data_IF_817877431052
#
_entry.id   IF_817877431052
#
_cell.length_a   1.000
_cell.length_b   1.000
_cell.length_c   1.000
_cell.angle_alpha   90.00
_cell.angle_beta   90.00
_cell.angle_gamma   90.00
#
_symmetry.space_group_name_H-M   'P 1'
#
loop_
_entity.id
_entity.type
_entity.pdbx_description
1 polymer ?
#
# COMPACT_ATOMS: atom_id res chain seq x y z
N UNK A 1 -21.74 10.45 -25.93
CA UNK A 1 -21.12 10.95 -26.57
C UNK A 1 -20.94 10.06 -27.97
N UNK A 2 -21.11 8.90 -28.21
CA UNK A 2 -20.57 7.84 -29.09
C UNK A 2 -21.97 8.14 -30.16
N UNK A 3 -23.05 7.64 -30.09
CA UNK A 3 -24.24 8.09 -30.72
C UNK A 3 -24.21 9.54 -31.48
N UNK A 4 -23.71 10.28 -30.69
CA UNK A 4 -23.62 11.93 -30.76
C UNK A 4 -22.50 12.29 -32.08
N UNK A 5 -21.44 11.38 -32.16
CA UNK A 5 -20.51 11.72 -32.90
C UNK A 5 -20.63 10.99 -34.27
N UNK A 6 -21.49 10.22 -34.24
CA UNK A 6 -21.55 9.17 -34.92
C UNK A 6 -19.88 7.91 -34.61
N UNK A 7 -19.47 7.65 -33.83
CA UNK A 7 -18.23 7.02 -33.47
C UNK A 7 -18.94 5.89 -32.50
N UNK A 8 -18.36 4.71 -32.97
CA UNK A 8 -18.55 3.15 -32.06
C UNK A 8 -17.72 3.64 -30.83
N UNK A 9 -17.79 2.70 -30.01
CA UNK A 9 -17.50 2.53 -28.59
C UNK A 9 -17.36 0.64 -28.43
N UNK A 10 -16.64 0.21 -28.55
CA UNK A 10 -16.03 -1.10 -28.25
C UNK A 10 -15.36 -0.79 -26.67
N UNK A 11 -15.77 -1.95 -25.55
CA UNK A 11 -15.13 -1.89 -24.29
C UNK A 11 -15.00 -3.45 -23.78
N UNK A 12 -13.75 -3.50 -22.74
CA UNK A 12 -14.36 -5.20 -22.74
C UNK A 12 -13.23 -4.82 -21.03
N UNK A 13 -14.09 -6.11 -20.43
CA UNK A 13 -13.71 -6.01 -18.84
C UNK A 13 -12.14 -6.25 -18.83
N UNK A 14 -11.26 -5.94 -18.60
CA UNK A 14 -9.80 -6.90 -18.06
C UNK A 14 -9.36 -7.19 -17.23
N UNK A 15 -10.16 -6.81 -15.93
CA UNK A 15 -10.08 -6.73 -14.29
C UNK A 15 -10.92 -6.57 -13.73
N UNK A 16 -10.79 -6.89 -12.28
CA UNK A 16 -11.57 -6.81 -10.89
C UNK A 16 -10.94 -7.36 -10.36
N UNK A 17 -11.32 -6.88 -8.90
CA UNK A 17 -10.16 -6.61 -7.96
C UNK A 17 -11.86 -6.76 -6.41
N UNK A 18 -11.57 -7.88 -5.29
CA UNK A 18 -12.14 -7.39 -4.35
C UNK A 18 -11.74 -6.23 -3.01
N UNK A 19 -12.45 -5.53 -2.31
CA UNK A 19 -11.91 -4.34 -1.73
C UNK A 19 -10.98 -5.55 -0.76
N UNK A 20 -9.47 -4.45 -0.64
CA UNK A 20 -8.72 -5.14 0.64
C UNK A 20 -9.61 -5.64 2.20
N UNK A 21 -9.52 -6.81 2.37
CA UNK A 21 -10.20 -7.42 4.02
C UNK A 21 -8.66 -6.98 5.03
N UNK A 22 -9.30 -5.77 5.88
CA UNK A 22 -8.22 -5.62 6.99
C UNK A 22 -8.55 -7.46 7.61
N UNK A 23 -7.01 -7.17 8.57
CA UNK A 23 -6.59 -8.21 9.56
C UNK A 23 -5.75 -7.05 10.16
N UNK A 24 -6.54 -6.59 11.85
CA UNK A 24 -6.14 -6.06 12.71
C UNK A 24 -4.90 -6.30 13.52
N UNK A 25 -5.08 -7.47 13.37
CA UNK A 25 -4.14 -8.25 14.91
C UNK A 25 -2.64 -7.81 13.75
N UNK A 26 -3.03 -8.61 12.34
CA UNK A 26 -0.92 -8.27 11.47
C UNK A 26 -0.61 -6.94 11.40
N UNK A 27 -1.83 -5.90 11.16
CA UNK A 27 -1.49 -4.44 11.21
C UNK A 27 -1.52 -3.66 12.30
N UNK A 28 -1.97 -4.23 13.79
CA UNK A 28 -1.03 -3.88 14.70
C UNK A 28 0.37 -4.15 15.06
N UNK A 29 0.70 -5.65 14.69
CA UNK A 29 1.38 -5.82 15.04
C UNK A 29 2.71 -5.52 14.00
N UNK A 30 2.40 -5.08 12.56
CA UNK A 30 3.23 -4.77 11.72
C UNK A 30 3.80 -2.88 12.68
N UNK A 31 2.59 -2.00 12.98
CA UNK A 31 2.66 -0.88 13.50
C UNK A 31 3.58 -1.04 14.45
N UNK A 32 3.47 -2.18 15.80
CA UNK A 32 4.41 -1.95 16.97
C UNK A 32 5.74 -1.89 16.41
N UNK A 33 5.79 -2.57 15.30
CA UNK A 33 7.52 -2.66 15.23
C UNK A 33 7.62 -1.41 14.05
N UNK A 34 7.54 -0.96 13.43
CA UNK A 34 7.41 0.58 13.17
C UNK A 34 7.39 1.67 14.03
N UNK A 35 6.50 1.38 15.56
CA UNK A 35 6.82 2.46 16.88
C UNK A 35 8.31 1.73 16.88
N UNK A 36 8.38 0.96 17.17
CA UNK A 36 9.97 0.50 17.80
C UNK A 36 11.44 0.89 16.88
N UNK A 37 10.93 0.52 15.68
CA UNK A 37 11.64 1.29 14.61
C UNK A 37 11.92 2.77 13.99
N UNK A 38 11.07 3.47 14.62
CA UNK A 38 11.13 4.61 14.46
C UNK A 38 10.90 5.50 12.52
N UNK A 39 10.73 6.21 12.37
CA UNK A 39 10.72 6.91 11.31
C UNK A 39 12.15 7.04 10.48
N UNK A 40 12.11 7.22 9.08
CA UNK A 40 13.28 7.35 8.18
C UNK A 40 13.54 8.79 8.81
N UNK A 41 15.39 8.57 8.91
CA UNK A 41 16.06 9.85 9.21
C UNK A 41 16.75 10.47 7.80
N UNK A 42 16.51 11.39 7.46
CA UNK A 42 17.05 12.38 6.18
C UNK A 42 18.36 12.82 6.94
N UNK A 43 19.53 13.02 5.98
CA UNK A 43 20.83 14.14 6.18
C UNK A 43 20.41 15.29 5.34
N UNK A 44 21.76 15.96 5.40
CA UNK A 44 21.72 17.42 5.00
C UNK A 44 20.97 17.05 2.84
N UNK A 45 21.79 16.37 2.36
CA UNK A 45 21.54 15.99 0.78
C UNK A 45 20.02 15.91 0.73
N UNK A 46 19.24 14.71 1.66
CA UNK A 46 17.46 14.25 1.48
C UNK A 46 16.84 16.27 2.12
N UNK A 47 17.11 16.40 2.77
CA UNK A 47 16.57 17.49 2.81
C UNK A 47 16.35 18.45 2.42
N UNK A 48 17.96 19.12 1.27
CA UNK A 48 17.69 20.01 -0.20
C UNK A 48 17.09 19.42 -0.98
N UNK A 49 17.08 18.36 -1.24
CA UNK A 49 16.18 17.71 -2.73
C UNK A 49 14.67 17.65 -1.90
N UNK A 50 14.20 17.08 -0.65
CA UNK A 50 12.71 17.52 -0.23
C UNK A 50 12.07 18.80 -0.19
N UNK A 51 13.16 19.33 0.08
CA UNK A 51 12.75 21.39 0.06
C UNK A 51 12.48 21.37 -1.48
N UNK A 52 13.15 20.78 -2.53
CA UNK A 52 13.41 21.35 -3.54
C UNK A 52 11.71 20.76 -4.38
N UNK A 53 11.81 19.82 -3.95
CA UNK A 53 10.29 18.74 -4.18
C UNK A 53 8.97 19.14 -3.60
N UNK A 54 9.09 19.88 -2.24
CA UNK A 54 8.05 20.23 -1.16
C UNK A 54 7.49 21.90 -2.09
N UNK A 55 8.35 22.86 -2.83
CA UNK A 55 8.12 24.10 -4.06
C UNK A 55 6.92 23.62 -4.85
N UNK A 56 7.38 22.35 -5.37
CA UNK A 56 6.25 22.33 -6.42
C UNK A 56 5.13 21.91 -5.90
N UNK A 57 4.79 21.40 -4.44
CA UNK A 57 3.67 20.56 -4.07
C UNK A 57 2.09 21.80 -4.00
N UNK A 58 1.16 21.41 -4.13
CA UNK A 58 0.40 22.45 -3.72
C UNK A 58 0.36 22.73 -2.01
N UNK A 59 0.91 23.84 -1.62
CA UNK A 59 1.13 24.05 -0.22
C UNK A 59 2.40 24.37 0.04
N UNK A 60 3.33 23.91 -1.02
CA UNK A 60 4.89 24.38 -0.82
C UNK A 60 5.36 23.44 0.31
N UNK A 61 5.14 23.12 1.13
CA UNK A 61 5.61 23.67 2.53
C UNK A 61 6.00 21.53 2.88
N UNK A 62 7.28 21.40 3.51
CA UNK A 62 8.39 20.41 4.02
C UNK A 62 8.76 20.53 5.40
N UNK A 63 8.25 20.18 5.92
CA UNK A 63 9.20 20.40 7.66
C UNK A 63 9.89 19.45 7.56
N UNK A 64 11.19 19.42 7.98
CA UNK A 64 12.55 18.87 8.46
C UNK A 64 11.96 18.31 9.47
N UNK A 65 12.20 16.81 9.56
CA UNK A 65 11.28 15.62 10.49
C UNK A 65 10.20 15.06 10.47
N UNK A 66 9.52 15.63 9.50
CA UNK A 66 7.70 15.17 9.06
C UNK A 66 8.17 13.44 8.62
N UNK A 67 9.31 13.58 7.57
CA UNK A 67 9.55 12.31 7.27
C UNK A 67 9.61 10.92 8.76
N UNK A 68 9.75 11.62 9.32
CA UNK A 68 10.16 10.23 11.04
C UNK A 68 8.46 10.60 11.99
N UNK A 69 8.20 11.17 11.26
CA UNK A 69 6.46 11.23 11.92
C UNK A 69 5.66 9.82 12.10
N UNK A 70 5.10 8.93 12.49
CA UNK A 70 4.60 8.19 12.63
C UNK A 70 3.01 8.63 13.29
N UNK A 71 2.40 8.39 12.23
CA UNK A 71 0.88 8.42 12.52
C UNK A 71 -0.06 7.87 13.79
N UNK A 72 -0.95 8.03 14.51
CA UNK A 72 -1.49 6.98 15.45
C UNK A 72 -2.14 6.11 14.32
N UNK A 73 -2.28 4.52 14.99
CA UNK A 73 -2.58 3.56 14.84
C UNK A 73 -4.27 3.54 14.72
N UNK A 74 -4.68 3.51 13.09
CA UNK A 74 -6.40 4.06 13.05
C UNK A 74 -7.02 2.76 11.83
N UNK A 75 -7.66 2.23 12.30
CA UNK A 75 -8.43 1.43 10.65
C UNK A 75 -9.02 2.08 10.22
N UNK A 76 -9.00 2.11 8.90
CA UNK A 76 -8.98 3.20 7.29
C UNK A 76 -8.98 2.73 6.31
N UNK A 77 -10.27 2.57 5.25
CA UNK A 77 -10.38 2.19 4.35
C UNK A 77 -9.80 3.01 3.51
N UNK A 78 -8.83 2.73 2.68
CA UNK A 78 -8.45 3.33 1.52
C UNK A 78 -9.32 3.13 0.01
N UNK A 79 -9.28 4.12 -0.59
CA UNK A 79 -10.03 4.46 -1.89
C UNK A 79 -9.07 3.90 -3.27
N UNK A 80 -7.86 3.29 -2.89
CA UNK A 80 -7.02 2.62 -4.07
C UNK A 80 -7.42 1.30 -4.34
N UNK A 81 -6.88 0.98 -6.04
CA UNK A 81 -6.85 -0.69 -6.70
C UNK A 81 -5.55 -0.99 -6.53
N UNK A 82 -5.90 -2.16 -6.21
CA UNK A 82 -4.50 -3.54 -5.95
C UNK A 82 -5.25 -4.22 -6.21
N UNK A 83 -4.45 -5.64 -6.53
CA UNK A 83 -4.86 -7.06 -6.61
C UNK A 83 -4.47 -8.02 -5.98
N UNK A 84 -3.78 -6.94 -4.16
CA UNK A 84 -3.92 -7.32 -2.88
C UNK A 84 -5.12 -7.84 -2.62
N UNK A 85 -6.09 -7.49 -3.01
CA UNK A 85 -7.46 -7.31 -2.44
C UNK A 85 -7.99 -8.70 -2.62
N UNK A 86 -7.74 -9.70 -3.30
CA UNK A 86 -7.99 -10.86 -3.88
C UNK A 86 -7.42 -11.52 -2.76
N UNK A 87 -5.92 -11.79 -2.89
CA UNK A 87 -5.14 -12.31 -2.02
C UNK A 87 -5.72 -11.91 -0.17
N UNK A 88 -5.89 -11.17 -0.08
CA UNK A 88 -6.19 -10.53 1.22
C UNK A 88 -8.00 -11.40 1.82
N UNK A 89 -8.93 -11.73 0.69
CA UNK A 89 -9.97 -12.62 0.90
C UNK A 89 -9.89 -14.22 1.01
N UNK A 90 -8.26 -14.90 0.30
CA UNK A 90 -7.88 -15.98 0.71
C UNK A 90 -7.39 -16.15 1.89
N UNK A 91 -5.76 -15.15 2.23
CA UNK A 91 -5.32 -15.48 3.16
C UNK A 91 -5.02 -14.28 4.05
N UNK A 92 -4.97 -14.10 5.16
CA UNK A 92 -4.41 -13.13 6.56
C UNK A 92 -3.66 -11.98 5.92
N UNK A 93 -3.55 -11.33 5.55
CA UNK A 93 -2.41 -10.00 4.69
C UNK A 93 -2.42 -8.65 4.93
N UNK A 94 -1.37 -8.63 5.40
CA UNK A 94 -1.36 -7.51 6.18
C UNK A 94 0.05 -6.39 5.19
N UNK A 95 0.10 -4.95 4.41
CA UNK A 95 1.27 -4.44 3.75
C UNK A 95 1.76 -3.15 4.86
N UNK A 96 2.93 -2.59 4.33
CA UNK A 96 3.31 -1.60 5.29
C UNK A 96 3.58 -0.48 3.96
N UNK A 97 3.00 1.07 4.38
CA UNK A 97 3.41 2.16 4.13
C UNK A 97 4.72 2.99 4.89
N UNK A 98 5.82 3.26 3.95
CA UNK A 98 6.93 4.65 4.71
C UNK A 98 6.85 5.08 4.16
N UNK A 99 7.75 6.51 4.62
CA UNK A 99 7.95 7.41 3.72
C UNK A 99 8.76 7.41 2.73
N UNK A 100 8.42 6.55 1.74
CA UNK A 100 9.41 6.38 0.14
C UNK A 100 9.56 7.83 -0.28
N UNK A 101 8.46 8.66 0.01
CA UNK A 101 8.26 9.80 -0.55
C UNK A 101 8.00 10.87 -0.17
N UNK A 102 8.79 12.38 -0.25
CA UNK A 102 8.66 13.56 0.47
C UNK A 102 7.48 13.70 0.92
N UNK A 103 6.86 14.13 2.45
CA UNK A 103 5.68 14.13 2.58
C UNK A 103 4.97 15.01 1.94
N UNK A 104 4.06 14.95 1.91
CA UNK A 104 2.86 15.79 0.80
C UNK A 104 2.54 14.89 -0.49
N UNK A 105 3.50 14.40 -1.01
CA UNK A 105 3.67 14.22 -2.44
C UNK A 105 2.43 13.62 -2.87
N UNK A 106 2.33 13.19 -3.52
CA UNK A 106 0.56 12.68 -4.10
C UNK A 106 1.12 11.66 -4.47
N UNK A 107 0.25 10.76 -4.54
CA UNK A 107 0.30 8.76 -6.07
C UNK A 107 0.27 9.75 -7.30
N UNK A 108 1.32 9.14 -7.73
CA UNK A 108 0.61 8.94 -9.63
C UNK A 108 1.26 10.58 -9.92
N UNK A 109 2.15 11.22 -9.40
CA UNK A 109 2.93 12.34 -9.78
C UNK A 109 4.06 12.56 -10.23
N UNK A 110 4.69 13.65 -10.93
CA UNK A 110 6.13 13.13 -11.69
C UNK A 110 6.84 13.78 -10.32
N UNK A 111 6.92 14.22 -9.10
CA UNK A 111 7.78 14.48 -7.72
C UNK A 111 7.61 12.62 -7.15
N UNK A 112 6.39 12.00 -7.38
CA UNK A 112 6.77 10.83 -6.88
C UNK A 112 7.71 9.76 -7.70
N UNK A 113 7.52 10.30 -8.99
CA UNK A 113 8.92 9.76 -9.85
C UNK A 113 9.91 9.92 -9.75
N UNK A 114 10.13 11.70 -9.47
CA UNK A 114 11.47 12.06 -9.42
C UNK A 114 12.27 11.08 -7.73
N UNK A 115 11.23 11.45 -7.04
CA UNK A 115 11.72 10.80 -5.71
C UNK A 115 12.49 9.40 -5.36
N UNK A 116 10.97 8.43 -6.30
CA UNK A 116 11.38 6.93 -6.22
C UNK A 116 12.83 6.31 -6.44
N UNK A 117 13.76 7.15 -7.08
CA UNK A 117 15.27 6.20 -7.30
C UNK A 117 16.33 6.99 -6.28
N UNK A 118 15.56 7.43 -5.18
CA UNK A 118 16.70 8.78 -4.84
C UNK A 118 17.21 7.84 -3.34
N UNK A 119 18.18 8.46 -2.31
CA UNK A 119 18.80 7.89 -1.19
C UNK A 119 17.84 7.47 -0.17
N UNK A 120 16.63 8.95 -0.46
CA UNK A 120 16.08 9.64 1.13
C UNK A 120 14.55 7.94 0.62
N UNK A 121 14.28 8.00 -0.63
CA UNK A 121 13.28 7.10 -0.77
C UNK A 121 13.59 5.75 -0.58
N UNK A 122 15.46 5.25 -0.79
CA UNK A 122 15.66 3.65 -0.20
C UNK A 122 15.57 3.87 1.36
N UNK A 123 15.81 5.22 1.78
CA UNK A 123 15.96 5.04 3.58
C UNK A 123 13.99 4.33 4.22
N UNK A 124 13.20 5.28 3.45
CA UNK A 124 12.05 4.54 3.71
C UNK A 124 11.77 3.43 3.17
N UNK A 125 12.23 2.69 1.98
CA UNK A 125 12.49 1.13 1.76
C UNK A 125 12.78 0.39 2.76
N UNK A 126 14.09 0.86 3.20
CA UNK A 126 14.31 0.11 4.04
C UNK A 126 14.07 -0.31 5.11
N UNK A 127 13.28 0.99 6.01
CA UNK A 127 12.66 0.72 7.15
C UNK A 127 11.38 -0.64 6.55
N UNK A 128 10.71 0.11 5.29
CA UNK A 128 9.93 -1.31 5.46
C UNK A 128 9.64 -2.65 5.38
N UNK A 129 11.21 -2.47 4.62
CA UNK A 129 11.77 -4.05 4.68
C UNK A 129 12.50 -4.23 6.28
N UNK A 130 12.77 -3.53 6.70
CA UNK A 130 12.91 -4.17 8.55
C UNK A 130 11.77 -4.63 9.38
N UNK A 131 10.85 -3.66 8.93
CA UNK A 131 9.43 -3.32 9.86
C UNK A 131 8.28 -5.50 9.58
N UNK A 132 8.64 -5.13 7.99
CA UNK A 132 7.95 -6.42 7.45
C UNK A 132 8.80 -7.57 7.71
N UNK A 133 10.19 -7.85 7.60
CA UNK A 133 11.00 -8.60 9.03
C UNK A 133 10.98 -9.06 9.24
N UNK A 134 10.43 -8.11 10.23
CA UNK A 134 10.44 -8.31 11.96
C UNK A 134 9.15 -8.58 12.18
N UNK A 135 7.94 -8.69 11.64
CA UNK A 135 6.83 -8.89 11.32
C UNK A 135 6.64 -10.77 10.82
N UNK A 136 7.63 -10.80 9.94
CA UNK A 136 7.53 -12.19 9.48
C UNK A 136 7.77 -13.29 10.40
N UNK A 137 9.33 -12.75 10.98
CA UNK A 137 9.98 -13.50 12.44
C UNK A 137 8.95 -13.84 13.45
N UNK A 138 8.31 -12.63 13.99
CA UNK A 138 7.12 -13.16 14.64
C UNK A 138 6.14 -14.34 13.65
N UNK A 139 5.87 -13.69 13.17
CA UNK A 139 4.55 -15.02 12.11
C UNK A 139 5.28 -16.85 12.37
N UNK A 140 6.58 -17.03 12.47
CA UNK A 140 7.16 -17.40 12.05
C UNK A 140 7.71 -18.06 13.46
N UNK A 141 7.54 -17.16 14.70
CA UNK A 141 8.19 -17.85 15.56
C UNK A 141 6.91 -17.80 16.86
N UNK A 142 5.36 -17.49 16.78
CA UNK A 142 4.58 -17.03 17.60
C UNK A 142 3.30 -17.62 17.21
N UNK A 143 3.31 -19.20 16.98
CA UNK A 143 2.19 -19.31 16.37
C UNK A 143 0.37 -18.89 16.92
N UNK A 144 0.56 -18.49 17.77
CA UNK A 144 -0.58 -17.67 18.65
C UNK A 144 -1.16 -16.63 18.15
N UNK A 145 0.46 -16.08 17.30
CA UNK A 145 -0.38 -14.62 16.33
C UNK A 145 -1.06 -15.33 15.14
N UNK A 146 -0.42 -15.94 14.42
CA UNK A 146 -1.14 -16.67 13.29
C UNK A 146 -2.32 -17.14 13.81
N UNK A 147 -2.73 -17.74 15.19
CA UNK A 147 -4.03 -18.16 15.22
C UNK A 147 -4.87 -17.48 15.38
N UNK A 148 -4.88 -16.04 16.07
CA UNK A 148 -5.68 -14.78 16.40
C UNK A 148 -5.27 -14.27 14.94
N UNK A 149 -4.44 -13.94 14.31
CA UNK A 149 -4.87 -13.17 12.59
C UNK A 149 -5.87 -14.00 11.50
N UNK A 150 -5.82 -15.29 11.64
CA UNK A 150 -6.71 -16.51 11.67
C UNK A 150 -8.27 -16.19 11.78
N UNK A 151 -8.22 -16.31 13.17
CA UNK A 151 -9.36 -16.35 13.80
C UNK A 151 -10.22 -15.04 13.56
N UNK A 152 -9.80 -13.95 13.70
CA UNK A 152 -10.26 -12.46 13.29
C UNK A 152 -10.22 -12.56 11.64
N UNK A 153 -9.62 -13.14 10.43
CA UNK A 153 -9.43 -13.31 9.14
C UNK A 153 -11.03 -13.85 8.77
N UNK A 154 -11.21 -14.95 9.31
CA UNK A 154 -12.32 -16.47 9.38
C UNK A 154 -13.53 -15.20 9.81
N UNK A 155 -13.68 -14.24 10.97
CA UNK A 155 -14.85 -14.00 11.16
C UNK A 155 -15.07 -11.98 10.10
N UNK A 156 -14.33 -11.48 10.00
CA UNK A 156 -14.40 -11.05 8.68
C UNK A 156 -14.63 -11.30 7.31
N UNK A 157 -14.25 -12.45 7.23
CA UNK A 157 -14.70 -12.80 5.82
C UNK A 157 -16.46 -13.81 5.60
N UNK A 158 -16.54 -14.50 6.96
CA UNK A 158 -17.44 -14.86 6.90
C UNK A 158 -17.89 -16.44 6.34
N UNK A 159 -18.46 -17.61 7.06
CA UNK A 159 -18.32 -18.39 6.74
C UNK A 159 -18.04 -19.20 5.76
N UNK A 160 -19.24 -18.61 4.51
CA UNK A 160 -19.95 -19.05 3.71
C UNK A 160 -19.32 -18.37 2.45
N UNK A 161 -18.03 -17.73 2.34
CA UNK A 161 -17.11 -17.01 1.63
C UNK A 161 -16.41 -17.62 0.66
N UNK A 162 -16.98 -18.47 -0.94
CA UNK A 162 -15.97 -19.22 -1.71
C UNK A 162 -15.64 -17.95 -2.46
N UNK A 163 -13.79 -17.93 -3.05
CA UNK A 163 -13.49 -17.33 -4.08
C UNK A 163 -13.88 -17.72 -5.39
N UNK A 164 -14.25 -16.56 -6.27
CA UNK A 164 -14.35 -16.77 -7.58
C UNK A 164 -13.74 -15.43 -8.47
N UNK A 165 -13.07 -15.20 -9.12
CA UNK A 165 -12.47 -13.96 -9.90
C UNK A 165 -13.68 -13.59 -10.06
N UNK A 166 -13.63 -12.08 -9.87
CA UNK A 166 -14.63 -11.25 -10.22
C UNK A 166 -14.61 -10.84 -12.30
N UNK A 167 -13.44 -11.49 -12.85
CA UNK A 167 -13.96 -11.38 -14.11
C UNK A 167 -14.42 -12.66 -14.67
N UNK A 168 -14.85 -13.93 -14.12
CA UNK A 168 -15.80 -14.87 -14.19
C UNK A 168 -14.37 -16.03 -15.23
N UNK A 169 -15.48 -17.23 -15.30
CA UNK A 169 -14.27 -18.22 -16.41
C UNK A 169 -13.65 -17.94 -17.66
N UNK A 170 -12.53 -17.21 -18.36
CA UNK A 170 -12.27 -16.76 -18.97
C UNK A 170 -10.53 -16.58 -19.39
N UNK A 171 -10.38 -16.94 -20.76
CA UNK A 171 -8.96 -16.91 -20.68
C UNK A 171 -8.39 -15.68 -20.70
N UNK A 172 -6.79 -15.57 -20.30
CA UNK A 172 -6.42 -14.59 -19.64
C UNK A 172 -5.83 -13.16 -20.96
N UNK A 173 -6.35 -11.76 -20.73
CA UNK A 173 -6.39 -11.09 -22.03
C UNK A 173 -5.09 -10.84 -21.98
N UNK A 174 -4.00 -11.96 -23.24
CA UNK A 174 -2.63 -11.36 -23.40
C UNK A 174 -2.48 -10.51 -24.19
N UNK A 175 -3.48 -10.08 -25.37
CA UNK A 175 -3.36 -9.49 -26.25
C UNK A 175 -4.11 -7.68 -26.43
N UNK A 176 -3.97 -7.17 -25.01
CA UNK A 176 -4.78 -6.25 -24.96
C UNK A 176 -4.40 -4.60 -25.01
N UNK A 177 -3.07 -4.69 -25.27
CA UNK A 177 -2.23 -3.65 -25.67
C UNK A 177 -1.59 -3.48 -27.05
N UNK A 178 -2.32 -4.31 -28.01
CA UNK A 178 -2.07 -5.01 -29.51
C UNK A 178 -3.02 -3.13 -30.12
#
# INVERSE_FOLDING_TARGET
AALGTGTTLEYEVIHGNHSVLPNEVLAQRAYDHLIALGGPRYNETDHVFAHAIAKTLPGGRYEPGSEAIIEPFAIKQSKGSTDVGDVSWNVPTVGLGTATFVPGTGLHTWQAVATGGTPLAHKGTLLAAEVLAATAIDLLSQPELVSAATAEFNKRRGPDFVYAPLLGDRDPPLDYRR
#
